data_IF_871518365167
#
_entry.id   IF_871518365167
#
_cell.length_a   1.000
_cell.length_b   1.000
_cell.length_c   1.000
_cell.angle_alpha   90.00
_cell.angle_beta   90.00
_cell.angle_gamma   90.00
#
_symmetry.space_group_name_H-M   'P 1'
#
loop_
_entity.id
_entity.type
_entity.pdbx_description
1 polymer ?
#
# COMPACT_ATOMS: atom_id res chain seq x y z
N UNK A 1 -30.49 49.93 -14.64
CA UNK A 1 -31.02 48.50 -14.24
C UNK A 1 -31.34 47.77 -15.47
N UNK A 2 -31.03 46.61 -15.09
CA UNK A 2 -30.72 45.34 -14.03
C UNK A 2 -30.17 43.90 -14.50
N UNK A 3 -30.06 43.34 -13.74
CA UNK A 3 -29.77 42.06 -13.07
C UNK A 3 -29.62 41.72 -14.06
N UNK A 4 -27.84 40.77 -14.76
CA UNK A 4 -27.43 39.68 -14.80
C UNK A 4 -27.46 38.46 -14.26
N UNK A 5 -28.34 37.63 -14.80
CA UNK A 5 -28.91 36.13 -14.27
C UNK A 5 -27.74 35.46 -13.76
N UNK A 6 -26.73 35.77 -12.88
CA UNK A 6 -25.12 35.05 -12.48
C UNK A 6 -25.80 33.96 -11.46
N UNK A 7 -27.08 34.17 -10.80
CA UNK A 7 -27.14 33.79 -9.40
C UNK A 7 -27.73 32.26 -9.87
N UNK A 8 -27.58 31.51 -11.04
CA UNK A 8 -27.65 30.58 -11.45
C UNK A 8 -26.63 29.40 -10.96
N UNK A 9 -25.97 29.87 -11.35
CA UNK A 9 -24.45 29.03 -11.16
C UNK A 9 -23.62 28.42 -9.52
N UNK A 10 -24.86 28.79 -8.73
CA UNK A 10 -24.46 27.84 -7.81
C UNK A 10 -25.79 26.86 -7.22
N UNK A 11 -26.32 26.28 -8.66
CA UNK A 11 -26.65 24.71 -8.92
C UNK A 11 -25.79 23.51 -8.41
N UNK A 12 -26.23 23.71 -7.32
CA UNK A 12 -25.60 22.44 -6.33
C UNK A 12 -25.86 21.12 -7.02
N UNK A 13 -24.72 20.85 -7.87
CA UNK A 13 -24.10 19.68 -8.50
C UNK A 13 -24.31 18.68 -7.53
N UNK A 14 -25.20 17.34 -7.62
CA UNK A 14 -25.30 16.86 -6.16
C UNK A 14 -23.91 15.90 -6.42
N UNK A 15 -23.02 15.89 -7.47
CA UNK A 15 -21.78 15.35 -7.82
C UNK A 15 -20.62 15.99 -6.70
N UNK A 16 -20.91 17.11 -6.40
CA UNK A 16 -20.54 18.01 -5.67
C UNK A 16 -19.43 17.08 -4.29
N UNK A 17 -20.16 15.96 -4.34
CA UNK A 17 -19.68 15.41 -3.00
C UNK A 17 -18.10 14.57 -3.83
N UNK A 18 -18.55 13.85 -5.18
CA UNK A 18 -17.48 13.14 -5.62
C UNK A 18 -16.29 14.02 -6.43
N UNK A 19 -16.54 15.72 -6.68
CA UNK A 19 -15.39 16.42 -7.18
C UNK A 19 -14.35 16.89 -5.87
N UNK A 20 -15.26 16.71 -4.32
CA UNK A 20 -14.11 16.71 -2.90
C UNK A 20 -13.16 15.27 -2.96
N UNK A 21 -14.04 14.02 -2.75
CA UNK A 21 -13.38 12.77 -2.61
C UNK A 21 -12.38 13.04 -3.94
N UNK A 22 -12.78 13.41 -5.24
CA UNK A 22 -11.37 13.31 -6.17
C UNK A 22 -11.01 14.54 -5.73
N UNK A 23 -10.48 15.51 -5.41
CA UNK A 23 -9.10 16.46 -4.64
C UNK A 23 -8.79 16.27 -3.48
N UNK A 24 -9.59 15.38 -2.57
CA UNK A 24 -9.20 14.83 -1.59
C UNK A 24 -7.61 13.56 -2.32
N UNK A 25 -8.16 12.71 -3.20
CA UNK A 25 -7.44 11.57 -3.59
C UNK A 25 -6.41 12.51 -4.52
N UNK A 26 -6.94 13.24 -5.27
CA UNK A 26 -5.56 13.22 -6.19
C UNK A 26 -4.30 14.78 -5.26
N UNK A 27 -5.27 15.07 -4.31
CA UNK A 27 -4.06 15.89 -3.17
C UNK A 27 -3.18 14.59 -2.35
N UNK A 28 -3.67 13.61 -2.35
CA UNK A 28 -2.90 12.40 -1.49
C UNK A 28 -1.58 12.08 -2.73
N UNK A 29 -0.48 13.34 -2.59
CA UNK A 29 0.69 12.72 -3.17
C UNK A 29 1.87 11.67 -1.77
N UNK A 30 1.22 10.23 -2.66
CA UNK A 30 1.72 9.42 -1.62
C UNK A 30 2.84 9.12 -2.16
N UNK A 31 4.40 9.39 -1.86
CA UNK A 31 5.51 8.79 -2.00
C UNK A 31 5.57 7.52 -2.88
N UNK A 32 5.72 7.73 -3.76
CA UNK A 32 6.41 6.58 -5.05
C UNK A 32 7.12 5.44 -4.04
N UNK A 33 6.81 4.35 -3.62
CA UNK A 33 7.35 3.67 -2.70
C UNK A 33 8.21 3.27 -3.24
N UNK A 34 9.44 3.54 -2.59
CA UNK A 34 10.79 3.58 -3.25
C UNK A 34 11.03 1.76 -3.36
N UNK A 35 11.66 1.32 -4.30
CA UNK A 35 11.87 -0.26 -4.72
C UNK A 35 12.04 -0.94 -3.88
N UNK A 36 11.02 -1.87 -3.24
CA UNK A 36 11.29 -2.54 -2.16
C UNK A 36 12.14 -3.63 -2.63
N UNK A 37 13.31 -4.01 -2.69
CA UNK A 37 14.04 -5.55 -2.73
C UNK A 37 13.28 -6.68 -2.44
N UNK A 38 13.45 -7.38 -3.43
CA UNK A 38 12.80 -8.61 -3.01
C UNK A 38 13.41 -9.47 -1.83
N UNK A 39 12.87 -9.60 -0.48
CA UNK A 39 12.87 -10.12 0.91
C UNK A 39 12.57 -11.57 0.93
N UNK A 40 11.86 -12.05 -0.11
CA UNK A 40 11.59 -13.29 0.15
C UNK A 40 12.69 -14.28 -0.34
N UNK A 41 13.65 -13.98 -0.82
CA UNK A 41 14.73 -14.58 -0.99
C UNK A 41 15.69 -15.17 -0.08
N UNK A 42 16.16 -14.17 1.25
CA UNK A 42 16.50 -14.04 2.42
C UNK A 42 15.69 -14.32 2.81
N UNK A 43 14.47 -14.54 3.10
CA UNK A 43 13.15 -15.41 4.34
C UNK A 43 13.43 -16.81 4.23
N UNK A 44 13.35 -17.52 2.72
CA UNK A 44 13.47 -18.63 2.25
C UNK A 44 15.15 -19.47 2.48
N UNK A 45 15.95 -18.55 2.24
CA UNK A 45 17.46 -19.12 2.54
C UNK A 45 17.46 -19.21 4.32
N UNK A 46 17.15 -17.91 4.83
CA UNK A 46 17.09 -17.93 6.28
C UNK A 46 16.39 -19.23 7.49
N UNK A 47 15.31 -19.90 6.72
CA UNK A 47 14.32 -20.70 6.88
C UNK A 47 14.76 -22.44 6.90
N UNK A 48 15.58 -22.38 5.25
CA UNK A 48 15.90 -23.18 5.07
C UNK A 48 17.45 -23.69 5.82
N UNK A 49 18.15 -22.60 5.83
CA UNK A 49 19.19 -23.00 6.98
C UNK A 49 19.05 -23.37 8.46
N UNK A 50 18.13 -22.40 8.82
CA UNK A 50 17.24 -23.36 10.29
C UNK A 50 17.04 -24.73 9.77
N UNK A 51 16.03 -25.23 9.20
CA UNK A 51 15.83 -26.60 8.93
C UNK A 51 16.68 -27.30 9.15
N UNK A 52 17.93 -27.77 7.84
CA UNK A 52 19.20 -27.92 8.02
C UNK A 52 19.68 -28.47 8.94
N UNK A 53 20.03 -27.07 10.04
CA UNK A 53 21.02 -27.16 11.07
C UNK A 53 19.62 -28.08 12.13
N UNK A 54 18.51 -28.10 12.44
CA UNK A 54 17.77 -29.02 13.29
C UNK A 54 17.90 -30.42 13.05
N UNK A 55 17.91 -30.39 11.72
CA UNK A 55 18.21 -32.05 11.29
C UNK A 55 18.94 -32.69 11.45
N UNK A 56 20.37 -31.83 11.59
CA UNK A 56 21.66 -32.30 11.90
C UNK A 56 21.94 -32.68 13.11
N UNK A 57 21.32 -31.69 14.06
CA UNK A 57 20.92 -31.86 15.63
C UNK A 57 20.58 -32.91 15.73
N UNK A 58 19.37 -33.22 15.09
CA UNK A 58 18.46 -34.48 15.54
C UNK A 58 19.29 -35.68 15.09
N UNK A 59 19.58 -35.52 14.02
CA UNK A 59 20.62 -37.26 13.46
C UNK A 59 21.81 -37.17 14.69
N UNK A 60 22.61 -36.11 14.95
CA UNK A 60 23.25 -36.58 16.31
C UNK A 60 22.88 -36.96 17.14
N UNK A 61 22.17 -36.46 17.63
CA UNK A 61 21.13 -36.77 18.97
C UNK A 61 21.12 -38.23 18.77
N UNK A 62 20.08 -38.29 17.74
CA UNK A 62 19.59 -39.94 17.83
C UNK A 62 20.94 -40.82 17.31
N UNK A 63 21.93 -40.78 17.01
CA UNK A 63 23.25 -41.24 17.34
C UNK A 63 24.67 -41.10 18.21
N UNK A 64 24.16 -40.25 19.38
CA UNK A 64 25.26 -40.29 19.96
C UNK A 64 24.64 -41.33 21.12
#
# INVERSE_FOLDING_TARGET
MSENNNDQQQQMDPAGSTMMFQRFVKENTEPEPTPKRPITPYILAGVGAVVAIGIIVAVVMMWS
#
